data_IF_267609963140
#
_entry.id   IF_267609963140
#
_cell.length_a   1.000
_cell.length_b   1.000
_cell.length_c   1.000
_cell.angle_alpha   90.00
_cell.angle_beta   90.00
_cell.angle_gamma   90.00
#
_symmetry.space_group_name_H-M   'P 1'
#
loop_
_entity.id
_entity.type
_entity.pdbx_description
1 polymer ?
#
# COMPACT_ATOMS: atom_id res chain seq x y z
N UNK A 1 -20.70 -14.61 -4.79
CA UNK A 1 -20.47 -14.80 -3.38
C UNK A 1 -20.66 -16.29 -3.88
N UNK A 2 -20.38 -17.02 -2.14
CA UNK A 2 -20.10 -18.48 -1.63
C UNK A 2 -20.15 -18.79 -0.60
N UNK A 3 -21.03 -19.80 0.11
CA UNK A 3 -20.99 -20.37 1.58
C UNK A 3 -19.70 -20.76 1.98
N UNK A 4 -18.28 -21.06 0.81
CA UNK A 4 -17.36 -21.58 1.49
C UNK A 4 -16.29 -21.09 0.47
N UNK A 5 -15.01 -21.24 1.03
CA UNK A 5 -13.62 -20.58 0.68
C UNK A 5 -13.62 -21.37 -0.79
N UNK A 6 -13.68 -22.50 -1.37
CA UNK A 6 -13.64 -23.36 -2.28
C UNK A 6 -15.37 -22.90 -3.18
N UNK A 7 -15.85 -22.47 -3.14
CA UNK A 7 -17.19 -21.87 -3.78
C UNK A 7 -18.27 -23.09 -3.50
N UNK A 8 -19.02 -23.27 -5.30
CA UNK A 8 -18.80 -22.38 -5.99
C UNK A 8 -19.72 -21.44 -5.87
N UNK A 9 -19.24 -19.82 -6.80
CA UNK A 9 -19.13 -18.91 -6.48
C UNK A 9 -20.20 -18.03 -7.70
N UNK A 10 -21.28 -17.54 -7.09
CA UNK A 10 -22.14 -16.74 -8.16
C UNK A 10 -21.98 -15.41 -8.11
N UNK A 11 -21.75 -15.14 -9.71
CA UNK A 11 -22.06 -13.82 -9.90
C UNK A 11 -23.16 -12.98 -8.91
N UNK A 12 -22.92 -11.68 -8.50
CA UNK A 12 -23.93 -11.06 -7.96
C UNK A 12 -24.12 -9.89 -8.66
N UNK A 13 -23.30 -9.40 -9.39
CA UNK A 13 -23.25 -7.87 -10.20
C UNK A 13 -21.58 -7.18 -10.37
N UNK A 14 -21.71 -6.23 -10.82
CA UNK A 14 -20.78 -4.82 -10.53
C UNK A 14 -20.61 -4.15 -9.28
N UNK A 15 -19.53 -3.97 -8.87
CA UNK A 15 -19.83 -3.27 -7.69
C UNK A 15 -19.87 -1.49 -7.82
N UNK A 16 -18.91 -1.13 -8.89
CA UNK A 16 -18.44 -0.22 -9.34
C UNK A 16 -18.24 0.22 -10.63
N UNK A 17 -18.67 1.11 -11.33
CA UNK A 17 -18.33 1.05 -12.80
C UNK A 17 -16.84 2.15 -13.04
N UNK A 18 -15.92 1.95 -14.26
CA UNK A 18 -15.17 3.19 -14.57
C UNK A 18 -15.10 2.63 -15.69
N UNK A 19 -14.82 3.82 -16.06
CA UNK A 19 -14.14 3.55 -18.17
C UNK A 19 -15.48 3.61 -18.98
N UNK A 20 -16.56 4.28 -18.89
CA UNK A 20 -17.48 4.41 -19.46
C UNK A 20 -17.40 5.95 -20.16
N UNK A 21 -18.35 5.64 -21.16
CA UNK A 21 -18.26 7.11 -22.17
C UNK A 21 -19.91 7.56 -22.26
N UNK A 22 -20.50 8.34 -22.54
CA UNK A 22 -21.43 9.24 -22.87
C UNK A 22 -22.54 8.38 -23.36
N UNK A 23 -22.24 7.48 -24.60
CA UNK A 23 -22.85 6.59 -24.87
C UNK A 23 -23.24 4.96 -24.76
N UNK A 24 -22.27 5.07 -22.90
CA UNK A 24 -22.33 3.86 -22.41
C UNK A 24 -22.26 4.00 -21.26
N UNK A 25 -22.33 4.73 -20.11
CA UNK A 25 -23.20 5.47 -19.14
C UNK A 25 -24.36 4.36 -18.98
N UNK A 26 -25.36 4.57 -19.57
CA UNK A 26 -26.76 4.30 -19.42
C UNK A 26 -27.02 2.58 -18.95
N UNK A 27 -25.70 1.71 -19.63
CA UNK A 27 -25.28 0.67 -18.94
C UNK A 27 -24.87 0.36 -17.91
N UNK A 28 -24.41 1.10 -17.12
CA UNK A 28 -23.80 1.40 -15.45
C UNK A 28 -25.14 1.44 -14.26
N UNK A 29 -25.09 1.58 -13.55
CA UNK A 29 -25.25 1.76 -12.15
C UNK A 29 -25.28 3.18 -11.87
N UNK A 30 -24.22 3.88 -12.54
CA UNK A 30 -24.09 5.47 -11.87
C UNK A 30 -25.42 6.07 -12.02
N UNK A 31 -26.10 6.02 -13.00
CA UNK A 31 -27.34 6.95 -12.81
C UNK A 31 -28.45 6.52 -12.00
N UNK A 32 -28.16 5.44 -11.08
CA UNK A 32 -29.39 5.90 -10.06
C UNK A 32 -28.74 6.31 -8.56
N UNK A 33 -27.47 6.96 -9.15
CA UNK A 33 -26.83 7.56 -7.69
C UNK A 33 -26.55 9.11 -8.03
N UNK A 34 -26.33 9.40 -9.10
CA UNK A 34 -26.01 10.87 -9.80
C UNK A 34 -26.88 11.15 -10.63
N UNK A 35 -27.54 12.29 -10.63
CA UNK A 35 -28.01 12.69 -12.13
C UNK A 35 -27.11 12.74 -13.35
N UNK A 36 -27.73 12.37 -14.17
CA UNK A 36 -27.40 12.91 -15.97
C UNK A 36 -26.48 13.62 -16.09
N UNK A 37 -26.70 14.94 -15.33
CA UNK A 37 -25.81 16.43 -16.17
C UNK A 37 -25.08 16.09 -15.25
N UNK A 38 -24.62 16.11 -13.91
CA UNK A 38 -23.40 15.86 -13.27
C UNK A 38 -22.81 14.71 -13.58
N UNK A 39 -22.76 13.36 -13.83
CA UNK A 39 -22.09 12.44 -14.60
C UNK A 39 -21.25 12.78 -15.53
N UNK A 40 -22.19 13.21 -16.67
CA UNK A 40 -21.52 13.43 -17.85
C UNK A 40 -20.67 14.93 -18.10
N UNK A 41 -20.86 15.56 -17.02
CA UNK A 41 -19.98 17.32 -16.89
C UNK A 41 -18.94 16.32 -16.06
N UNK A 42 -18.64 15.75 -14.90
CA UNK A 42 -17.81 15.38 -14.49
C UNK A 42 -17.01 14.05 -14.62
N UNK A 43 -17.58 12.81 -14.38
CA UNK A 43 -17.14 11.71 -15.21
C UNK A 43 -16.84 11.49 -16.29
N UNK A 44 -17.19 12.31 -17.31
CA UNK A 44 -16.74 12.26 -18.52
C UNK A 44 -16.10 13.56 -19.78
N UNK A 45 -14.75 12.99 -20.25
CA UNK A 45 -14.00 13.81 -20.40
C UNK A 45 -13.90 13.74 -22.07
N UNK A 46 -13.73 14.37 -22.85
CA UNK A 46 -13.33 14.16 -24.25
C UNK A 46 -13.90 12.89 -24.90
N UNK A 47 -15.01 12.86 -24.16
CA UNK A 47 -16.52 11.76 -24.71
C UNK A 47 -15.56 10.38 -24.51
N UNK A 48 -14.86 10.08 -23.30
CA UNK A 48 -14.44 9.01 -23.05
C UNK A 48 -14.38 9.18 -21.38
N UNK A 49 -14.18 8.02 -20.31
CA UNK A 49 -14.04 8.49 -18.95
C UNK A 49 -12.91 9.71 -18.55
N UNK A 50 -13.38 9.67 -17.76
CA UNK A 50 -12.61 11.25 -16.78
C UNK A 50 -11.33 10.56 -15.86
N UNK A 51 -10.45 9.83 -16.56
CA UNK A 51 -8.90 9.35 -15.76
C UNK A 51 -8.14 9.64 -15.03
N UNK A 52 -7.71 11.36 -15.12
CA UNK A 52 -6.96 11.99 -14.25
C UNK A 52 -7.92 12.53 -13.08
N UNK A 53 -9.07 12.28 -12.77
CA UNK A 53 -10.23 12.84 -11.67
C UNK A 53 -10.86 11.67 -10.80
N UNK A 54 -11.48 10.54 -11.87
CA UNK A 54 -12.02 9.34 -11.10
C UNK A 54 -11.06 8.08 -11.28
N UNK A 55 -11.40 7.19 -10.08
CA UNK A 55 -10.48 6.01 -9.83
C UNK A 55 -10.73 5.02 -11.47
N UNK A 56 -10.07 4.47 -11.57
CA UNK A 56 -10.08 2.96 -12.05
C UNK A 56 -10.43 1.83 -11.08
N UNK A 57 -11.62 1.54 -11.20
CA UNK A 57 -12.35 0.54 -10.46
C UNK A 57 -11.91 -1.06 -10.68
N UNK A 58 -10.38 -0.87 -9.89
CA UNK A 58 -10.22 -2.37 -9.89
C UNK A 58 -8.61 -2.22 -8.88
N UNK A 59 -8.10 -3.63 -8.64
CA UNK A 59 -7.24 -3.72 -7.21
C UNK A 59 -8.04 -3.57 -5.93
N UNK A 60 -9.43 -3.86 -5.99
CA UNK A 60 -10.30 -4.01 -4.71
C UNK A 60 -9.40 -4.84 -3.74
N UNK A 61 -9.75 -4.56 -2.53
CA UNK A 61 -9.49 -5.07 -1.09
C UNK A 61 -10.53 -4.52 -0.02
N UNK A 62 -11.14 -5.71 0.97
CA UNK A 62 -12.17 -5.91 1.35
C UNK A 62 -11.74 -6.03 2.83
N UNK A 63 -11.77 -4.87 4.02
CA UNK A 63 -11.37 -5.76 5.42
C UNK A 63 -12.99 -4.96 6.25
N UNK A 64 -12.12 -5.04 7.48
CA UNK A 64 -13.35 -4.95 8.36
C UNK A 64 -12.83 -3.82 9.38
N UNK A 65 -13.22 -2.57 9.87
CA UNK A 65 -12.61 -1.61 10.69
C UNK A 65 -13.11 -1.96 12.20
N UNK A 66 -12.49 -0.85 13.35
CA UNK A 66 -12.61 -1.50 14.79
C UNK A 66 -13.74 -1.52 15.15
N UNK A 67 -14.77 -0.99 14.14
CA UNK A 67 -16.18 -1.01 14.62
C UNK A 67 -16.85 -1.78 14.02
N UNK A 68 -16.06 -3.43 13.41
CA UNK A 68 -17.19 -4.50 12.86
C UNK A 68 -17.99 -3.72 11.18
N UNK A 69 -17.60 -2.76 10.25
CA UNK A 69 -18.05 -1.69 9.47
C UNK A 69 -17.18 -2.91 8.19
N UNK A 70 -17.74 -2.98 7.34
CA UNK A 70 -16.74 -3.80 6.10
C UNK A 70 -16.79 -2.53 5.46
N UNK A 71 -15.76 -2.09 5.07
CA UNK A 71 -14.95 -1.54 3.80
C UNK A 71 -14.38 -1.72 2.57
N UNK A 72 -14.46 -1.18 1.57
CA UNK A 72 -13.56 -1.53 0.20
C UNK A 72 -12.59 -0.74 0.02
N UNK A 73 -11.55 -0.61 -0.09
CA UNK A 73 -10.29 0.09 -1.08
C UNK A 73 -10.39 -0.02 -2.02
N UNK A 74 -9.86 0.71 -3.23
CA UNK A 74 -9.47 0.68 -4.11
C UNK A 74 -9.32 1.39 -5.12
N UNK A 75 -8.70 1.22 -6.36
CA UNK A 75 -8.54 2.22 -7.19
C UNK A 75 -6.82 1.79 -7.94
N UNK A 76 -6.43 2.24 -9.00
CA UNK A 76 -5.09 1.97 -9.59
C UNK A 76 -4.82 3.41 -10.39
N UNK A 77 -3.46 3.77 -10.33
CA UNK A 77 -3.47 4.54 -11.19
C UNK A 77 -4.55 6.01 -11.29
N UNK A 78 -5.01 6.60 -12.23
CA UNK A 78 -6.26 7.25 -12.81
C UNK A 78 -6.45 8.22 -11.63
N UNK A 79 -7.76 7.96 -11.34
CA UNK A 79 -8.13 9.55 -10.66
C UNK A 79 -7.45 9.23 -8.77
N UNK A 80 -6.75 7.81 -8.55
CA UNK A 80 -5.57 7.28 -7.34
C UNK A 80 -6.26 6.27 -7.10
N UNK A 81 -6.52 6.36 -4.95
CA UNK A 81 -7.56 5.50 -4.24
C UNK A 81 -8.32 5.83 -3.65
N UNK A 82 -9.84 4.95 -3.58
CA UNK A 82 -11.17 5.24 -3.38
C UNK A 82 -11.16 4.00 -1.87
N UNK A 83 -11.98 4.56 -0.86
CA UNK A 83 -12.75 3.99 0.20
C UNK A 83 -14.39 4.21 -0.22
N UNK A 84 -14.61 2.79 0.07
CA UNK A 84 -16.24 2.82 -0.04
C UNK A 84 -16.58 1.80 1.32
N UNK A 85 -17.75 2.01 1.81
CA UNK A 85 -18.16 1.09 2.78
C UNK A 85 -18.82 -0.26 2.40
N UNK A 86 -19.23 -1.26 2.63
CA UNK A 86 -19.80 -1.76 1.97
C UNK A 86 -20.59 -2.37 3.45
N UNK A 87 -22.34 -2.72 2.61
CA UNK A 87 -23.15 -3.75 3.63
C UNK A 87 -22.63 -4.93 3.74
N UNK A 88 -22.33 -5.79 4.82
CA UNK A 88 -21.75 -6.50 5.26
C UNK A 88 -23.26 -7.97 5.02
N UNK A 89 -24.44 -8.04 5.48
CA UNK A 89 -25.36 -8.83 4.73
C UNK A 89 -25.81 -9.09 3.40
N UNK A 90 -25.20 -8.34 2.55
CA UNK A 90 -25.05 -8.43 0.93
C UNK A 90 -24.11 -7.83 0.08
N UNK A 91 -23.02 -7.72 0.73
CA UNK A 91 -21.73 -7.01 0.11
C UNK A 91 -21.52 -5.87 -0.68
N UNK A 92 -23.22 -5.06 -1.13
CA UNK A 92 -23.22 -4.24 -2.16
C UNK A 92 -23.05 -3.09 -1.16
N UNK A 93 -22.57 -1.99 -2.42
CA UNK A 93 -21.62 -0.88 -2.20
C UNK A 93 -22.85 0.24 -0.80
N UNK A 94 -22.48 0.57 -0.10
CA UNK A 94 -23.11 2.22 0.55
C UNK A 94 -22.98 3.19 0.06
N UNK A 95 -23.42 3.89 -0.84
CA UNK A 95 -23.19 4.87 -1.52
C UNK A 95 -23.13 6.06 -0.59
N UNK A 96 -22.23 6.94 -0.35
CA UNK A 96 -22.23 8.08 0.53
C UNK A 96 -23.06 9.27 0.06
N UNK A 97 -23.20 9.92 0.79
CA UNK A 97 -23.83 11.64 0.27
C UNK A 97 -22.17 12.54 -0.64
N UNK A 98 -22.79 12.89 -1.25
CA UNK A 98 -21.28 13.73 -2.06
C UNK A 98 -20.92 15.10 -0.95
N UNK A 99 -19.64 15.20 -0.85
CA UNK A 99 -18.90 16.33 0.53
C UNK A 99 -17.54 16.49 -0.59
N UNK A 100 -17.63 17.25 -0.95
CA UNK A 100 -16.47 18.14 -1.63
C UNK A 100 -15.22 18.73 -0.89
N UNK A 101 -15.49 19.19 0.12
CA UNK A 101 -14.67 19.48 1.13
C UNK A 101 -14.09 18.20 1.82
N UNK A 102 -14.31 17.44 1.67
CA UNK A 102 -13.67 16.11 2.26
C UNK A 102 -13.25 15.15 1.08
N UNK A 103 -13.86 15.51 0.44
CA UNK A 103 -12.87 14.65 -1.22
C UNK A 103 -14.06 13.53 -1.13
N UNK A 104 -15.43 13.75 -0.50
CA UNK A 104 -16.21 12.16 -1.23
C UNK A 104 -17.05 12.26 -2.28
N UNK A 105 -17.29 11.24 -3.20
CA UNK A 105 -18.42 11.51 -4.26
C UNK A 105 -19.21 10.40 -4.12
N UNK A 106 -20.31 11.13 -4.40
CA UNK A 106 -21.43 10.36 -4.24
C UNK A 106 -21.43 8.70 -4.92
N UNK A 107 -20.91 8.39 -6.00
CA UNK A 107 -20.69 7.26 -6.51
C UNK A 107 -19.67 6.55 -6.15
N UNK A 108 -18.12 7.20 -6.28
CA UNK A 108 -16.91 6.30 -5.81
C UNK A 108 -16.48 6.86 -4.48
N UNK A 109 -17.32 7.01 -3.68
CA UNK A 109 -16.95 7.07 -2.06
C UNK A 109 -15.74 8.09 -1.96
N UNK A 110 -14.99 8.07 -0.84
CA UNK A 110 -13.68 8.99 -0.12
C UNK A 110 -12.74 8.77 -1.36
N UNK A 111 -12.02 9.63 -1.58
CA UNK A 111 -10.73 9.93 -2.42
C UNK A 111 -9.36 9.58 -1.06
N UNK A 112 -9.13 8.56 -0.92
CA UNK A 112 -7.34 9.00 0.13
C UNK A 112 -6.21 9.21 -0.29
N UNK A 113 -5.96 8.95 -1.48
CA UNK A 113 -4.78 10.14 -1.94
C UNK A 113 -4.60 9.59 -3.55
N UNK A 114 -3.57 10.56 -4.01
CA UNK A 114 -3.12 9.90 -5.73
C UNK A 114 -4.10 11.30 -6.43
N UNK A 115 -4.34 10.45 -7.84
CA UNK A 115 -4.84 10.89 -8.35
C UNK A 115 -4.03 11.97 -9.92
N UNK A 116 -4.65 12.01 -11.07
CA UNK A 116 -3.92 12.79 -11.97
C UNK A 116 -3.14 12.07 -12.89
N UNK A 117 -3.05 10.63 -12.57
CA UNK A 117 -2.56 9.70 -13.30
C UNK A 117 -1.43 8.95 -12.77
N UNK A 118 -1.54 9.15 -11.16
CA UNK A 118 -0.20 9.13 -10.53
C UNK A 118 0.08 7.43 -10.54
N UNK A 119 1.35 7.00 -10.65
CA UNK A 119 1.78 5.58 -10.55
C UNK A 119 1.52 4.70 -9.23
N UNK A 120 0.02 4.81 -9.12
CA UNK A 120 -0.24 4.44 -7.35
C UNK A 120 -0.91 3.20 -7.36
N UNK A 121 -0.90 2.14 -6.86
CA UNK A 121 -2.25 1.04 -6.95
C UNK A 121 -2.22 -0.34 -6.12
N UNK A 122 -3.14 -1.13 -6.39
CA UNK A 122 -2.51 -2.30 -5.36
C UNK A 122 -3.08 -1.60 -4.19
N UNK A 123 -3.78 -1.07 -3.66
CA UNK A 123 -4.68 -0.66 -1.99
C UNK A 123 -4.77 -1.94 -1.40
N UNK A 124 -4.42 -1.98 0.00
CA UNK A 124 -4.38 -2.57 1.18
C UNK A 124 -4.55 -2.62 2.04
N UNK A 125 -5.80 -2.15 2.84
CA UNK A 125 -5.84 -1.23 4.43
C UNK A 125 -6.00 -2.65 5.66
N UNK A 126 -4.68 -2.60 6.55
CA UNK A 126 -4.79 -3.34 7.55
C UNK A 126 -5.02 -2.72 8.32
N UNK A 127 -5.86 -3.01 9.66
CA UNK A 127 -6.01 -2.19 10.81
C UNK A 127 -4.83 -3.46 12.35
N UNK A 128 -4.39 -2.34 12.75
CA UNK A 128 -3.75 -3.13 14.14
C UNK A 128 -3.77 -2.69 15.53
N UNK A 129 -4.63 -3.04 16.32
CA UNK A 129 -5.41 -3.04 17.55
C UNK A 129 -4.27 -3.19 18.69
N UNK A 130 -3.40 -2.98 18.10
CA UNK A 130 -1.71 -2.60 19.29
C UNK A 130 -1.37 -0.97 19.07
N UNK A 131 -1.76 -0.83 17.63
CA UNK A 131 -1.41 0.58 17.83
C UNK A 131 -2.30 1.62 17.95
N UNK A 132 -3.36 0.92 17.03
CA UNK A 132 -5.13 1.77 16.91
C UNK A 132 -4.66 2.52 15.37
N UNK A 133 -3.76 1.99 14.42
CA UNK A 133 -3.96 2.48 13.37
C UNK A 133 -3.99 1.82 12.26
N UNK A 134 -4.98 2.41 11.45
CA UNK A 134 -5.32 1.54 9.72
C UNK A 134 -4.13 2.17 8.93
N UNK A 135 -3.02 0.93 8.32
CA UNK A 135 -2.05 1.06 7.65
C UNK A 135 -2.47 0.84 6.25
N UNK A 136 -2.49 2.06 5.48
CA UNK A 136 -2.64 1.47 3.63
C UNK A 136 -1.28 1.53 3.12
N UNK A 137 -1.21 0.26 2.61
CA UNK A 137 -0.32 -0.11 1.88
C UNK A 137 -0.53 -0.04 0.41
N UNK A 138 0.44 0.41 -0.43
CA UNK A 138 0.52 0.73 -2.16
C UNK A 138 1.31 0.64 -2.82
N UNK A 139 1.40 0.56 -4.15
CA UNK A 139 2.14 0.14 -4.52
C UNK A 139 2.25 1.13 -5.93
N UNK A 140 4.12 1.81 -5.89
CA UNK A 140 4.40 2.64 -6.69
C UNK A 140 4.88 2.22 -8.00
N UNK A 141 4.83 2.82 -9.26
CA UNK A 141 5.84 2.69 -9.95
C UNK A 141 5.22 1.75 -11.01
N UNK A 142 5.81 0.80 -11.89
CA UNK A 142 5.00 -0.33 -12.82
C UNK A 142 5.59 -1.53 -12.71
N UNK A 143 4.70 -2.71 -12.88
CA UNK A 143 4.80 -4.29 -12.36
C UNK A 143 6.04 -4.88 -13.02
N UNK A 144 6.53 -4.29 -14.29
CA UNK A 144 7.87 -4.99 -14.73
C UNK A 144 8.85 -4.69 -14.15
N UNK A 145 10.36 -5.55 -14.00
CA UNK A 145 11.35 -5.49 -13.92
C UNK A 145 12.06 -4.01 -14.00
N UNK A 146 12.14 -3.29 -14.79
CA UNK A 146 12.23 -1.67 -15.23
C UNK A 146 11.67 -0.52 -14.40
N UNK A 147 10.10 -1.31 -14.12
CA UNK A 147 9.07 -0.38 -13.39
C UNK A 147 9.37 0.42 -11.96
N UNK A 148 10.52 0.02 -11.35
CA UNK A 148 10.79 0.67 -10.00
C UNK A 148 9.47 0.74 -8.95
N UNK A 149 8.97 -0.61 -9.41
CA UNK A 149 7.82 -1.35 -8.69
C UNK A 149 8.27 -1.10 -7.21
N UNK A 150 7.35 -0.69 -6.03
CA UNK A 150 7.69 -0.76 -4.89
C UNK A 150 6.86 -0.34 -3.82
N UNK A 151 6.95 -1.19 -2.87
CA UNK A 151 5.69 -0.86 -1.48
C UNK A 151 6.27 0.20 -0.80
N UNK A 152 4.77 0.81 -0.85
CA UNK A 152 4.79 2.52 0.51
C UNK A 152 3.63 2.11 1.41
N UNK A 153 3.80 2.75 2.64
CA UNK A 153 2.71 2.16 4.10
C UNK A 153 2.65 4.49 4.02
N UNK A 154 1.32 4.28 4.26
CA UNK A 154 0.53 5.38 4.97
C UNK A 154 -0.67 5.04 6.41
N UNK A 155 -1.00 6.06 6.92
CA UNK A 155 -1.63 5.61 8.19
C UNK A 155 -2.42 6.63 8.28
N UNK A 156 -3.75 6.22 9.19
CA UNK A 156 -4.25 7.29 10.40
C UNK A 156 -5.42 6.72 11.08
N UNK A 157 -5.51 7.58 11.70
CA UNK A 157 -6.28 6.42 13.20
C UNK A 157 -7.79 6.12 13.11
N UNK A 158 -8.21 7.33 12.23
CA UNK A 158 -9.63 6.32 11.40
C UNK A 158 -9.65 5.91 9.94
N UNK A 159 -10.81 4.93 9.70
CA UNK A 159 -11.16 4.43 8.49
C UNK A 159 -11.20 5.15 7.22
N UNK A 160 -11.65 6.46 7.14
CA UNK A 160 -11.79 7.44 6.18
C UNK A 160 -11.02 8.37 6.57
N UNK A 161 -10.17 8.65 7.25
CA UNK A 161 -9.48 9.91 7.55
C UNK A 161 -8.25 10.02 6.83
N UNK A 162 -7.61 11.41 7.12
CA UNK A 162 -6.35 11.27 5.89
C UNK A 162 -5.21 10.15 6.41
N UNK A 163 -5.15 9.59 5.04
CA UNK A 163 -3.55 8.51 5.53
C UNK A 163 -1.96 9.08 5.27
N UNK A 164 -1.55 9.52 6.13
CA UNK A 164 0.08 10.21 5.87
C UNK A 164 0.88 9.68 6.46
N UNK A 165 2.00 10.20 5.47
CA UNK A 165 3.02 9.05 6.21
C UNK A 165 4.05 9.81 6.83
N UNK A 166 5.11 9.74 7.28
CA UNK A 166 5.59 9.81 8.42
C UNK A 166 6.32 11.25 9.03
N UNK A 167 6.34 12.10 8.05
CA UNK A 167 6.10 13.94 8.11
C UNK A 167 4.80 14.29 7.88
N UNK A 168 3.18 13.68 8.19
CA UNK A 168 2.31 13.77 8.13
C UNK A 168 1.35 14.20 6.96
N UNK A 169 2.31 14.08 5.42
CA UNK A 169 1.77 14.19 4.65
C UNK A 169 1.05 12.97 3.63
N UNK A 170 0.54 13.47 2.30
CA UNK A 170 0.24 12.45 1.59
C UNK A 170 -0.39 13.22 0.18
N UNK A 171 0.07 12.17 -0.99
CA UNK A 171 0.13 12.51 -2.57
C UNK A 171 -1.12 12.76 -3.27
N UNK A 172 -1.21 14.11 -3.39
CA UNK A 172 -2.40 15.07 -4.38
C UNK A 172 -1.92 15.03 -5.75
N UNK A 173 -2.83 14.81 -6.85
CA UNK A 173 -2.56 14.93 -8.23
C UNK A 173 -1.63 16.11 -8.45
N UNK A 174 -1.59 17.37 -7.65
CA UNK A 174 -0.69 18.16 -7.84
C UNK A 174 0.71 18.23 -7.58
N UNK A 175 1.39 17.07 -7.00
CA UNK A 175 2.64 16.67 -6.45
C UNK A 175 3.59 15.31 -7.02
N UNK A 176 4.43 15.62 -6.69
CA UNK A 176 5.54 14.92 -6.71
C UNK A 176 5.42 13.26 -6.16
N UNK A 177 4.65 12.35 -6.41
CA UNK A 177 3.99 11.60 -5.35
C UNK A 177 5.41 10.71 -5.20
N UNK A 178 6.29 10.49 -5.58
CA UNK A 178 7.97 9.76 -5.14
C UNK A 178 8.01 10.79 -3.65
N UNK A 179 7.34 11.60 -3.52
CA UNK A 179 8.33 12.29 -2.11
C UNK A 179 7.41 11.88 -1.02
N UNK A 180 6.19 11.12 -1.00
CA UNK A 180 5.73 10.85 -0.25
C UNK A 180 5.56 8.79 0.07
N UNK A 181 4.91 8.96 1.35
CA UNK A 181 5.04 7.20 2.00
C UNK A 181 6.07 6.78 2.52
N UNK A 182 6.24 6.24 3.39
CA UNK A 182 7.43 5.16 3.77
C UNK A 182 7.63 4.11 2.69
N UNK A 183 8.30 3.98 2.26
CA UNK A 183 8.72 3.30 1.90
C UNK A 183 9.52 1.35 2.00
N UNK A 184 8.62 0.38 2.35
CA UNK A 184 8.82 -0.65 3.03
C UNK A 184 9.92 -1.94 2.02
N UNK A 185 9.97 -1.74 0.40
CA UNK A 185 10.49 -2.39 0.20
C UNK A 185 11.15 -1.97 -1.73
N UNK A 186 11.77 -2.12 -2.08
CA UNK A 186 11.55 -2.08 -3.81
C UNK A 186 13.00 -3.02 -4.17
N UNK A 187 13.97 -2.66 -5.50
CA UNK A 187 14.26 -3.28 -6.02
C UNK A 187 15.77 -3.10 -5.01
N UNK A 188 16.39 -4.44 -4.69
CA UNK A 188 17.89 -4.46 -3.32
C UNK A 188 18.27 -5.71 -4.02
N UNK A 189 19.73 -6.19 -3.19
CA UNK A 189 20.21 -6.96 -3.18
C UNK A 189 21.34 -7.59 -2.07
N UNK A 190 21.03 -7.97 -1.45
CA UNK A 190 21.63 -8.49 0.01
C UNK A 190 22.79 -9.36 -0.69
N UNK A 191 23.85 -9.72 0.29
CA UNK A 191 24.99 -10.72 0.15
C UNK A 191 25.03 -11.89 0.02
N UNK A 192 23.91 -12.08 0.69
CA UNK A 192 23.20 -13.50 0.85
C UNK A 192 21.88 -14.19 0.01
N UNK A 193 21.57 -13.02 -0.71
CA UNK A 193 20.68 -13.18 -1.79
C UNK A 193 20.86 -13.53 -3.08
N UNK A 194 20.92 -14.94 -3.58
CA UNK A 194 21.18 -15.50 -5.06
C UNK A 194 21.42 -14.15 -6.50
N UNK A 195 20.20 -13.57 -6.27
CA UNK A 195 19.60 -12.48 -7.20
C UNK A 195 18.78 -11.38 -6.32
N UNK A 196 19.11 -10.10 -7.01
CA UNK A 196 18.53 -8.76 -6.65
C UNK A 196 17.02 -9.54 -6.88
N UNK A 197 16.05 -9.21 -5.78
CA UNK A 197 14.73 -8.76 -5.80
C UNK A 197 14.31 -7.28 -6.45
N UNK A 198 13.03 -7.41 -7.49
CA UNK A 198 13.28 -6.20 -8.28
C UNK A 198 11.39 -6.04 -8.40
N UNK A 199 11.55 -5.35 -8.87
CA UNK A 199 9.96 -4.98 -9.06
C UNK A 199 9.26 -5.09 -7.72
N UNK A 200 9.06 -5.63 -6.28
CA UNK A 200 8.57 -5.81 -5.51
C UNK A 200 7.14 -4.67 -5.04
N UNK A 201 6.20 -5.48 -5.56
CA UNK A 201 4.64 -4.85 -5.12
C UNK A 201 3.63 -5.61 -5.21
N UNK A 202 2.03 -5.21 -5.68
CA UNK A 202 1.06 -5.73 -5.55
C UNK A 202 1.02 -6.22 -4.42
N UNK A 203 0.90 -5.83 -3.47
CA UNK A 203 0.57 -6.55 -1.91
C UNK A 203 -0.42 -6.43 -1.24
N UNK A 204 -0.45 -7.07 -0.14
CA UNK A 204 -1.15 -7.42 0.64
C UNK A 204 -0.47 -7.45 2.13
N UNK A 205 -1.52 -7.58 3.13
CA UNK A 205 -0.98 -7.64 4.53
C UNK A 205 -1.70 -7.87 5.50
N UNK A 206 -1.18 -9.32 6.66
CA UNK A 206 -1.97 -9.32 7.51
C UNK A 206 -1.25 -9.49 9.30
N UNK A 207 -2.02 -9.75 9.88
CA UNK A 207 -1.20 -10.45 11.29
C UNK A 207 -2.05 -11.82 11.74
N UNK A 208 -0.92 -11.98 11.78
CA UNK A 208 -1.34 -13.79 12.43
C UNK A 208 -1.77 -13.53 14.02
N UNK A 209 -2.24 -15.04 14.39
CA UNK A 209 -3.10 -15.36 15.44
C UNK A 209 -2.06 -15.01 16.80
N UNK A 210 -0.50 -15.08 16.06
CA UNK A 210 0.31 -14.86 17.40
C UNK A 210 0.46 -13.20 17.72
N UNK A 211 0.12 -13.02 16.78
CA UNK A 211 0.05 -10.98 16.76
C UNK A 211 1.33 -10.47 15.60
N UNK A 212 1.85 -11.50 15.41
CA UNK A 212 3.09 -10.95 14.43
C UNK A 212 2.54 -10.54 12.67
N UNK A 213 2.98 -9.58 12.17
CA UNK A 213 2.86 -8.94 10.93
C UNK A 213 3.82 -9.37 10.27
N UNK A 214 2.77 -9.20 8.69
CA UNK A 214 3.90 -9.89 7.42
C UNK A 214 3.41 -9.20 6.30
N UNK A 215 4.17 -8.86 5.83
CA UNK A 215 3.88 -7.96 3.95
C UNK A 215 3.93 -9.48 3.13
N UNK A 216 3.16 -9.49 2.02
CA UNK A 216 2.95 -10.37 0.91
C UNK A 216 3.07 -9.72 -0.21
N UNK A 217 3.79 -9.76 -1.37
CA UNK A 217 4.11 -9.47 -2.50
C UNK A 217 4.57 -10.17 -3.73
N UNK A 218 4.43 -9.93 -4.50
CA UNK A 218 5.33 -10.29 -5.93
C UNK A 218 6.61 -9.99 -5.65
N UNK A 219 7.59 -10.61 -6.55
CA UNK A 219 8.94 -9.69 -6.58
C UNK A 219 9.67 -10.32 -8.13
N UNK A 220 9.98 -10.02 -8.88
CA UNK A 220 10.85 -10.03 -10.25
C UNK A 220 12.34 -10.07 -9.76
N UNK A 221 12.83 -10.73 -10.54
CA UNK A 221 14.66 -10.88 -10.29
C UNK A 221 15.35 -10.34 -11.62
N UNK A 222 16.70 -10.13 -11.05
CA UNK A 222 17.39 -9.40 -12.22
C UNK A 222 18.01 -10.42 -13.42
N UNK A 223 17.47 -11.37 -13.93
CA UNK A 223 17.40 -12.21 -14.39
C UNK A 223 17.17 -12.76 -16.23
N UNK A 224 16.98 -11.03 -16.20
CA UNK A 224 16.62 -11.06 -18.36
C UNK A 224 14.89 -11.58 -18.56
N UNK A 225 14.36 -12.24 -17.28
CA UNK A 225 12.48 -12.41 -17.55
C UNK A 225 11.95 -11.73 -16.47
N UNK A 226 10.56 -11.48 -17.10
CA UNK A 226 9.44 -10.73 -16.41
C UNK A 226 8.96 -12.23 -15.58
N UNK A 227 9.51 -13.15 -15.24
CA UNK A 227 8.74 -14.14 -14.29
C UNK A 227 8.84 -13.77 -13.10
N UNK A 228 7.76 -13.49 -11.85
CA UNK A 228 8.01 -13.39 -10.66
C UNK A 228 7.34 -14.27 -9.93
N UNK A 229 7.72 -13.93 -8.49
CA UNK A 229 6.84 -15.14 -7.54
C UNK A 229 6.52 -14.48 -6.64
N UNK A 230 6.02 -15.15 -5.29
CA UNK A 230 5.35 -14.17 -4.00
C UNK A 230 6.11 -14.64 -3.16
N UNK A 231 6.00 -13.42 -2.08
CA UNK A 231 7.09 -13.28 -1.18
C UNK A 231 6.33 -13.22 0.17
N UNK A 232 6.82 -13.38 1.50
CA UNK A 232 6.38 -13.73 2.69
C UNK A 232 7.25 -13.25 3.04
N UNK A 233 7.26 -11.38 4.13
CA UNK A 233 8.14 -10.71 4.77
C UNK A 233 7.50 -10.74 6.35
N UNK A 234 7.68 -10.65 7.20
CA UNK A 234 7.56 -10.45 8.63
C UNK A 234 8.14 -9.00 8.29
N UNK A 235 7.27 -8.18 9.16
CA UNK A 235 6.74 -6.71 9.43
C UNK A 235 7.43 -6.31 11.08
N UNK A 236 8.53 -5.91 11.79
CA UNK A 236 7.92 -5.30 12.89
C UNK A 236 7.83 -3.64 13.13
N UNK A 237 6.93 -3.51 14.19
CA UNK A 237 7.04 -2.52 14.42
C UNK A 237 8.01 -1.56 15.10
N UNK A 238 8.40 -0.28 14.71
CA UNK A 238 9.06 0.43 15.13
C UNK A 238 8.82 1.62 16.26
N UNK A 239 9.43 1.96 17.01
CA UNK A 239 9.00 2.30 18.46
C UNK A 239 8.14 4.06 18.28
N UNK A 240 7.78 4.34 16.78
CA UNK A 240 6.95 5.43 16.31
C UNK A 240 5.42 4.53 15.86
N UNK A 241 5.66 3.43 16.10
CA UNK A 241 4.62 3.02 15.29
C UNK A 241 4.28 2.45 13.90
N UNK A 242 5.77 2.77 13.14
CA UNK A 242 5.68 2.55 11.98
C UNK A 242 6.38 0.66 11.20
N UNK A 243 5.70 0.10 10.44
CA UNK A 243 5.91 -1.30 9.59
C UNK A 243 7.43 -1.25 9.46
N UNK A 244 8.25 -1.71 9.71
CA UNK A 244 9.75 -2.07 8.88
C UNK A 244 9.64 -3.76 8.48
N UNK A 245 9.90 -3.73 6.98
CA UNK A 245 9.93 -4.79 6.98
C UNK A 245 11.67 -5.56 6.66
N UNK A 246 11.37 -7.19 7.20
CA UNK A 246 12.51 -7.69 7.41
C UNK A 246 13.05 -8.20 5.52
N UNK A 247 14.32 -7.76 5.47
CA UNK A 247 14.51 -7.70 3.97
C UNK A 247 14.99 -9.52 3.25
N UNK A 248 14.61 -10.53 4.28
CA UNK A 248 14.42 -12.19 3.72
C UNK A 248 12.93 -12.74 3.90
N UNK A 249 12.81 -13.31 3.64
CA UNK A 249 11.38 -14.48 3.56
C UNK A 249 11.42 -15.06 4.82
N UNK A 250 10.00 -14.47 5.31
CA UNK A 250 10.07 -15.23 7.14
C UNK A 250 10.38 -16.57 7.08
N UNK A 251 10.97 -17.06 8.34
CA UNK A 251 11.66 -18.23 8.47
C UNK A 251 10.54 -18.41 10.06
N UNK A 252 10.12 -17.57 10.60
CA UNK A 252 9.50 -17.57 11.59
C UNK A 252 10.55 -16.76 12.95
N UNK A 253 10.58 -16.00 12.42
CA UNK A 253 11.90 -14.57 13.23
C UNK A 253 10.84 -14.07 14.43
N UNK A 254 11.40 -13.94 15.68
CA UNK A 254 11.16 -13.64 16.73
C UNK A 254 12.13 -12.46 17.74
N UNK A 255 11.47 -11.32 17.97
CA UNK A 255 12.58 -10.54 19.00
C UNK A 255 11.78 -10.52 20.68
N UNK A 256 13.19 -10.59 21.49
CA UNK A 256 13.05 -10.57 22.68
C UNK A 256 12.28 -9.79 23.36
N UNK A 257 11.29 -10.10 23.92
CA UNK A 257 9.94 -9.61 24.97
C UNK A 257 10.67 -8.32 26.05
N UNK A 258 12.12 -8.85 26.10
CA UNK A 258 13.15 -7.76 27.35
C UNK A 258 14.53 -7.49 26.67
N UNK A 259 14.17 -6.98 25.25
CA UNK A 259 15.57 -6.65 24.82
C UNK A 259 16.86 -7.44 24.51
N UNK A 260 17.94 -6.77 23.92
CA UNK A 260 18.96 -7.47 23.88
C UNK A 260 19.80 -6.47 24.36
N UNK A 261 21.11 -7.60 25.79
CA UNK A 261 22.13 -6.93 25.82
C UNK A 261 22.95 -6.15 24.73
N UNK A 262 23.32 -5.29 25.37
CA UNK A 262 24.51 -4.62 23.99
C UNK A 262 25.85 -5.23 23.54
N UNK A 263 26.19 -5.94 24.08
CA UNK A 263 26.98 -7.56 23.51
C UNK A 263 26.14 -7.88 22.31
N UNK A 264 25.08 -7.97 22.34
CA UNK A 264 24.58 -8.67 21.25
C UNK A 264 24.09 -8.08 19.92
N UNK A 265 23.75 -6.73 20.34
CA UNK A 265 23.80 -5.99 19.20
C UNK A 265 24.95 -5.25 18.35
N UNK A 266 26.26 -5.03 19.26
CA UNK A 266 27.77 -4.63 18.93
C UNK A 266 27.88 -5.63 17.76
N UNK A 267 27.97 -4.86 16.68
CA UNK A 267 28.97 -5.32 15.16
C UNK A 267 28.44 -5.20 14.12
N UNK A 268 29.05 -5.96 12.68
CA UNK A 268 28.69 -5.37 11.68
C UNK A 268 27.66 -5.69 10.63
N UNK A 269 26.70 -4.83 10.12
CA UNK A 269 25.84 -4.78 9.66
C UNK A 269 25.91 -4.05 8.50
N UNK A 270 24.95 -5.21 7.41
CA UNK A 270 24.35 -4.46 6.55
C UNK A 270 23.39 -3.78 6.25
N UNK A 271 23.22 -2.52 5.65
CA UNK A 271 22.00 -1.55 5.68
C UNK A 271 21.71 -1.22 4.23
N UNK A 272 20.35 -1.31 4.13
CA UNK A 272 19.98 -0.84 2.42
C UNK A 272 19.29 0.05 2.52
N UNK A 273 19.50 1.86 2.13
CA UNK A 273 18.79 2.85 1.97
C UNK A 273 18.04 2.59 0.88
N UNK A 274 16.42 2.45 0.84
CA UNK A 274 15.60 2.14 -0.43
C UNK A 274 15.49 3.35 -1.08
N UNK A 275 15.95 4.73 -0.36
CA UNK A 275 15.96 5.66 -0.79
C UNK A 275 13.86 6.28 -1.48
N UNK A 276 13.49 7.41 -1.94
CA UNK A 276 12.08 7.56 -2.38
C UNK A 276 11.89 7.72 -3.69
N UNK A 277 13.08 7.34 -4.90
CA UNK A 277 12.70 7.51 -6.50
C UNK A 277 11.72 6.27 -7.02
N UNK A 278 11.16 6.68 -7.66
CA UNK A 278 10.62 5.25 -8.57
C UNK A 278 11.99 4.87 -9.71
N UNK A 279 12.36 3.88 -9.42
CA UNK A 279 14.00 3.63 -10.08
C UNK A 279 14.03 2.04 -10.42
N UNK A 280 14.62 1.89 -11.37
CA UNK A 280 15.15 0.46 -11.46
C UNK A 280 16.61 -0.18 -10.88
N UNK A 281 16.91 1.42 -10.39
CA UNK A 281 18.29 0.68 -10.04
C UNK A 281 17.82 -0.18 -8.92
N UNK A 282 19.42 -1.18 -8.27
CA UNK A 282 19.04 -1.86 -7.17
C UNK A 282 20.31 -1.45 -6.00
N UNK A 283 19.32 -0.88 -5.08
CA UNK A 283 19.96 -0.30 -3.78
C UNK A 283 20.79 -1.47 -3.17
N UNK A 284 21.97 -1.24 -3.43
CA UNK A 284 22.97 -2.32 -2.63
C UNK A 284 23.26 -1.88 -1.15
N UNK A 285 23.80 -2.70 -0.62
CA UNK A 285 24.23 -2.61 0.93
C UNK A 285 25.58 -2.07 1.41
N UNK A 286 25.75 -1.08 2.33
CA UNK A 286 26.39 -0.58 2.95
C UNK A 286 26.64 -0.88 3.84
N UNK A 287 28.16 -1.25 4.61
CA UNK A 287 28.53 -1.57 5.81
C UNK A 287 28.42 -0.77 7.01
N UNK A 288 27.86 -1.02 7.98
CA UNK A 288 27.75 0.22 9.27
C UNK A 288 28.43 -1.14 10.25
N UNK A 289 29.40 -0.22 11.12
CA UNK A 289 29.41 -1.25 12.26
C UNK A 289 28.96 0.02 13.23
N UNK A 290 28.09 -0.66 14.61
CA UNK A 290 27.69 -0.62 15.80
C UNK A 290 28.79 -0.63 16.51
N UNK A 291 29.69 -0.01 17.53
CA UNK A 291 30.61 -0.30 18.39
C UNK A 291 30.11 -0.17 19.60
N UNK A 292 30.91 -0.98 20.32
CA UNK A 292 30.29 -1.13 22.07
C UNK A 292 30.40 0.52 22.92
N UNK A 293 31.30 1.13 22.44
CA UNK A 293 31.10 2.94 22.64
C UNK A 293 30.08 3.64 22.32
N UNK A 294 28.99 3.28 21.98
CA UNK A 294 27.91 3.84 20.97
C UNK A 294 27.76 4.46 19.93
N UNK A 295 29.16 4.57 19.25
CA UNK A 295 29.23 4.86 17.79
C UNK A 295 29.15 4.29 16.87
N UNK A 296 28.38 4.97 15.80
CA UNK A 296 28.30 4.45 14.57
C UNK A 296 29.38 5.06 13.44
N UNK A 297 29.76 3.42 12.65
CA UNK A 297 30.96 3.93 11.69
C UNK A 297 30.95 3.39 10.47
N UNK A 298 30.76 4.10 9.61
CA UNK A 298 30.53 3.11 8.27
C UNK A 298 30.92 4.05 6.95
N UNK A 299 31.06 3.78 5.94
CA UNK A 299 31.10 4.44 4.75
C UNK A 299 30.81 5.72 4.41
N UNK A 300 29.12 5.79 4.78
CA UNK A 300 28.49 6.79 3.86
C UNK A 300 27.58 7.07 5.16
N UNK A 301 27.76 6.66 6.65
CA UNK A 301 27.10 7.18 7.53
C UNK A 301 28.05 7.18 8.80
N UNK A 302 27.88 8.17 9.61
CA UNK A 302 28.59 8.07 10.89
C UNK A 302 27.66 8.89 11.94
N UNK A 303 27.53 8.70 12.90
CA UNK A 303 26.59 8.84 14.14
C UNK A 303 26.85 8.02 15.22
N UNK A 304 25.68 8.46 16.28
CA UNK A 304 25.74 7.47 17.95
C UNK A 304 24.64 6.57 17.70
N UNK A 305 24.66 5.45 18.72
CA UNK A 305 23.57 4.52 18.61
C UNK A 305 23.34 4.34 20.30
N UNK A 306 21.98 4.06 20.59
CA UNK A 306 21.72 3.43 22.07
C UNK A 306 20.84 2.46 21.99
N UNK A 307 20.98 1.40 22.95
CA UNK A 307 19.36 0.44 22.82
C UNK A 307 18.43 1.25 23.83
N UNK A 308 17.46 1.44 23.59
CA UNK A 308 16.02 1.74 23.89
C UNK A 308 15.31 0.20 24.98
N UNK A 309 15.18 0.83 25.78
CA UNK A 309 13.92 -0.15 26.94
C UNK A 309 12.49 -0.65 26.20
#
# INVERSE_FOLDING_TARGET
TSETIEGPYEWQGALIYSGFDKDTIAGTDVLDYVDEEYALKNYVRNNGYNFEEYPNAIDPSVFYDADDRMWMVYGSWSGGIYLLELDPATGQVIHPEADEEHNVDAYYGKKLLGGGHKSIEAPYILYDETTGYYYLYVSYGTLTSSGGYQVRVFRSKTVDGDYVDMNGEYPTADVDHQLYGLKLTGNYKLPSLERAYMATGHNSAFIDEDGKQYLVYHTRFNNGTENHSPRVHQMLMNEDGWPCELPYQTQGETVSDTGYETDAVVGRYFVINQGTNISNDIANPVILYLNADGTVVGREAEGTWEAVD
#
